data_IF_462349965124
#
_entry.id   IF_462349965124
#
_cell.length_a   1.000
_cell.length_b   1.000
_cell.length_c   1.000
_cell.angle_alpha   90.00
_cell.angle_beta   90.00
_cell.angle_gamma   90.00
#
_symmetry.space_group_name_H-M   'P 1'
#
loop_
_entity.id
_entity.type
_entity.pdbx_description
1 polymer ?
#
# COMPACT_ATOMS: atom_id res chain seq x y z
N UNK A 1 -19.88 -6.62 -0.17
CA UNK A 1 -20.44 -6.86 1.63
C UNK A 1 -19.35 -6.02 2.40
N UNK A 2 -19.77 -5.00 2.71
CA UNK A 2 -18.74 -4.14 3.72
C UNK A 2 -18.90 -4.88 5.45
N UNK A 3 -17.47 -5.50 5.54
CA UNK A 3 -17.22 -5.83 6.97
C UNK A 3 -17.34 -5.01 7.43
N UNK A 4 -18.13 -4.08 8.49
CA UNK A 4 -18.38 -2.84 9.02
C UNK A 4 -17.78 -4.06 10.54
N UNK A 5 -16.32 -3.46 11.40
CA UNK A 5 -16.10 -3.66 12.50
C UNK A 5 -15.09 -2.46 13.01
N UNK A 6 -15.25 -1.43 13.93
CA UNK A 6 -15.79 -1.10 15.21
C UNK A 6 -15.04 -2.07 16.41
N UNK A 7 -13.26 -2.18 16.59
CA UNK A 7 -13.10 -2.69 17.29
C UNK A 7 -11.71 -1.33 18.18
N UNK A 8 -12.22 -0.28 17.90
CA UNK A 8 -11.28 0.34 18.75
C UNK A 8 -12.16 0.85 20.18
N UNK A 9 -11.50 0.04 20.96
CA UNK A 9 -12.51 0.42 22.30
C UNK A 9 -12.59 2.23 22.40
N UNK A 10 -13.78 2.14 22.93
CA UNK A 10 -13.82 4.13 23.22
C UNK A 10 -12.65 3.86 24.50
N UNK A 11 -11.88 3.54 24.83
CA UNK A 11 -10.99 4.00 25.74
C UNK A 11 -10.18 5.08 25.24
N UNK A 12 -9.54 5.39 24.22
CA UNK A 12 -8.38 6.16 23.51
C UNK A 12 -9.00 7.55 24.10
N UNK A 13 -9.07 8.46 24.80
CA UNK A 13 -9.42 9.68 25.01
C UNK A 13 -8.69 10.80 24.80
N UNK A 14 -6.83 10.46 25.07
CA UNK A 14 -6.27 11.34 25.32
C UNK A 14 -4.47 10.57 24.22
N UNK A 15 -3.65 11.49 23.86
CA UNK A 15 -2.21 10.54 23.56
C UNK A 15 -1.48 10.14 24.38
N UNK A 16 -1.83 10.16 25.43
CA UNK A 16 -1.14 9.66 27.07
C UNK A 16 -1.67 8.06 26.77
N UNK A 17 -2.81 8.13 27.06
CA UNK A 17 -3.61 7.05 27.15
C UNK A 17 -3.27 5.81 25.86
N UNK A 18 -2.85 6.27 24.87
CA UNK A 18 -2.47 5.66 23.42
C UNK A 18 -0.82 5.52 23.82
N UNK A 19 -0.43 5.73 24.37
CA UNK A 19 1.09 5.65 24.40
C UNK A 19 1.53 4.70 26.05
N UNK A 20 0.79 4.76 26.89
CA UNK A 20 0.24 4.04 27.50
C UNK A 20 0.34 2.44 26.96
N UNK A 21 -0.70 2.39 26.17
CA UNK A 21 -1.20 0.75 25.35
C UNK A 21 0.19 0.37 24.31
N UNK A 22 0.94 1.63 24.08
CA UNK A 22 1.97 1.06 23.42
C UNK A 22 3.22 0.44 23.65
N UNK A 23 3.82 1.44 25.25
CA UNK A 23 4.78 0.35 25.96
C UNK A 23 4.09 -0.99 26.41
N UNK A 24 2.75 -0.85 26.85
CA UNK A 24 2.72 -1.99 27.28
C UNK A 24 2.11 -2.96 26.38
N UNK A 25 2.51 -3.13 25.43
CA UNK A 25 2.59 -4.17 24.08
C UNK A 25 0.63 -4.43 23.89
N UNK A 26 -0.19 -3.50 24.40
CA UNK A 26 -1.40 -3.64 23.92
C UNK A 26 -1.64 -3.00 22.98
N UNK A 27 -1.60 -3.15 22.11
CA UNK A 27 -1.74 -2.77 20.74
C UNK A 27 -3.46 -2.69 20.46
N UNK A 28 -4.58 -1.99 20.29
CA UNK A 28 -5.55 -2.22 20.33
C UNK A 28 -6.14 -2.86 18.37
N UNK A 29 -5.21 -2.33 17.52
CA UNK A 29 -5.17 -2.34 16.26
C UNK A 29 -3.76 -3.67 15.73
N UNK A 30 -4.19 -4.75 15.47
CA UNK A 30 -2.85 -5.86 14.65
C UNK A 30 -2.34 -4.68 13.70
N UNK A 31 -0.66 -4.60 13.97
CA UNK A 31 0.14 -4.00 13.18
C UNK A 31 -0.11 -4.72 11.26
N UNK A 32 -0.59 -5.86 11.28
CA UNK A 32 -1.08 -6.21 9.57
C UNK A 32 -2.08 -5.64 9.25
N UNK A 33 -3.11 -5.21 9.95
CA UNK A 33 -4.52 -4.37 9.66
C UNK A 33 -4.29 -3.47 9.08
N UNK A 34 -3.19 -2.79 10.05
CA UNK A 34 -2.39 -0.82 9.37
C UNK A 34 -1.82 -1.71 8.42
N UNK A 35 -1.01 -1.97 7.94
CA UNK A 35 0.20 -2.80 6.81
C UNK A 35 -0.95 -2.40 5.62
N UNK A 36 -2.17 -3.74 5.86
CA UNK A 36 -2.92 -3.62 4.89
C UNK A 36 -3.76 -2.67 4.40
N UNK A 37 -4.22 -1.22 5.24
CA UNK A 37 -4.77 -0.35 4.75
C UNK A 37 -3.96 0.56 4.34
N UNK A 38 -2.63 0.72 4.43
CA UNK A 38 -1.86 0.88 3.90
C UNK A 38 -0.96 0.86 2.64
N UNK A 39 -0.82 -0.34 2.47
CA UNK A 39 -0.69 -1.27 1.35
C UNK A 39 -1.58 -1.24 0.02
N UNK A 40 -2.72 -0.60 0.33
CA UNK A 40 -3.55 -0.22 -1.13
C UNK A 40 -2.90 0.31 -2.11
N UNK A 41 -3.75 -0.08 -3.48
CA UNK A 41 -2.92 0.38 -4.72
C UNK A 41 -2.79 1.90 -4.73
N UNK A 42 -3.79 2.53 -3.85
CA UNK A 42 -3.55 4.45 -4.01
C UNK A 42 -2.90 5.06 -2.65
N UNK A 43 -3.23 4.15 -1.50
CA UNK A 43 -3.20 4.76 -0.46
C UNK A 43 -1.48 5.29 -0.09
N UNK A 44 -0.18 4.65 -0.42
CA UNK A 44 1.16 4.78 -0.69
C UNK A 44 1.06 6.10 -1.47
N UNK A 45 0.69 6.28 -2.94
CA UNK A 45 0.81 7.03 -3.88
C UNK A 45 -0.05 8.53 -3.29
N UNK A 46 -0.86 8.38 -2.67
CA UNK A 46 -1.50 9.83 -1.92
C UNK A 46 -0.52 10.56 -0.77
N UNK A 47 -0.23 9.51 0.05
CA UNK A 47 0.54 10.07 1.21
C UNK A 47 1.74 10.48 0.40
N UNK A 48 2.50 9.81 -0.51
CA UNK A 48 3.69 10.60 -1.54
C UNK A 48 3.34 11.84 -1.54
N UNK A 49 2.15 12.29 -2.35
CA UNK A 49 2.04 13.75 -2.45
C UNK A 49 2.13 14.14 -2.06
N UNK A 50 0.91 14.35 -1.11
CA UNK A 50 0.31 14.81 0.30
C UNK A 50 1.74 14.83 1.16
N UNK A 51 2.81 14.40 1.63
CA UNK A 51 4.19 14.81 2.10
C UNK A 51 4.83 15.76 1.64
N UNK A 52 4.68 15.98 -0.20
CA UNK A 52 5.79 17.70 -0.31
C UNK A 52 4.85 19.06 0.03
N UNK A 53 3.64 18.60 0.47
CA UNK A 53 3.04 20.00 1.16
C UNK A 53 1.46 20.12 0.71
N UNK A 54 1.07 20.86 1.39
CA UNK A 54 -1.00 20.71 1.29
C UNK A 54 -0.81 21.11 -0.25
N UNK A 55 -1.96 19.95 -0.77
CA UNK A 55 -2.48 19.59 -2.06
C UNK A 55 -4.22 19.28 -2.19
N UNK A 56 -4.42 19.75 -3.40
CA UNK A 56 -5.78 19.83 -3.39
C UNK A 56 -6.53 18.35 -4.10
N UNK A 57 -7.65 18.32 -3.93
CA UNK A 57 -8.55 16.88 -4.70
C UNK A 57 -7.91 16.41 -6.33
N UNK A 58 -8.20 17.93 -6.89
CA UNK A 58 -7.83 17.99 -8.71
C UNK A 58 -6.41 17.63 -8.26
N UNK A 59 -5.65 18.10 -7.78
CA UNK A 59 -4.34 18.07 -7.71
C UNK A 59 -3.83 16.63 -7.74
N UNK A 60 -4.49 15.74 -6.67
CA UNK A 60 -4.04 14.47 -6.46
C UNK A 60 -4.64 13.19 -7.29
N UNK A 61 -5.97 14.01 -8.21
CA UNK A 61 -6.56 12.95 -9.47
C UNK A 61 -5.85 13.08 -10.04
N UNK A 62 -5.01 14.18 -10.52
CA UNK A 62 -4.21 14.41 -11.71
C UNK A 62 -2.91 13.31 -11.43
N UNK A 63 -2.19 13.71 -10.31
CA UNK A 63 -0.59 13.47 -9.94
C UNK A 63 -0.87 11.48 -9.46
N UNK A 64 -2.18 11.06 -8.98
CA UNK A 64 -2.11 9.72 -8.81
C UNK A 64 -2.80 8.84 -9.97
N UNK A 65 -2.15 8.75 -11.27
CA UNK A 65 -2.47 8.04 -12.66
C UNK A 65 -3.60 6.94 -12.05
N UNK A 66 -4.90 6.59 -12.99
CA UNK A 66 -5.63 5.52 -12.84
C UNK A 66 -6.49 5.46 -11.97
N UNK A 67 -6.63 6.73 -10.51
CA UNK A 67 -7.07 6.69 -9.34
C UNK A 67 -8.85 7.12 -10.11
N UNK A 68 -10.08 6.53 -10.20
CA UNK A 68 -11.44 7.29 -10.32
C UNK A 68 -11.35 8.22 -9.00
N UNK A 69 -12.17 9.29 -9.48
CA UNK A 69 -12.44 10.00 -8.39
C UNK A 69 -13.75 9.38 -7.12
N UNK A 70 -14.23 8.59 -7.53
CA UNK A 70 -15.15 7.91 -6.31
C UNK A 70 -13.92 6.93 -5.29
N UNK A 71 -12.75 6.44 -5.79
CA UNK A 71 -11.46 5.67 -4.94
C UNK A 71 -11.00 6.78 -4.73
N UNK A 72 -10.48 7.75 -5.17
CA UNK A 72 -9.91 8.89 -4.45
C UNK A 72 -10.54 9.22 -2.82
N UNK A 73 -11.93 9.79 -3.37
CA UNK A 73 -12.70 10.30 -2.36
C UNK A 73 -12.76 8.73 -1.62
N UNK A 74 -13.25 7.71 -1.50
CA UNK A 74 -13.09 6.42 -0.68
C UNK A 74 -11.52 6.95 0.42
N UNK A 75 -10.58 6.84 -1.02
CA UNK A 75 -8.89 6.79 -0.03
C UNK A 75 -8.79 7.43 0.64
N UNK A 76 -9.14 9.19 0.48
CA UNK A 76 -9.53 9.90 1.36
C UNK A 76 -9.84 10.20 2.86
N UNK A 77 -11.31 9.59 2.74
CA UNK A 77 -11.84 9.53 4.14
C UNK A 77 -10.88 8.38 4.34
N UNK A 78 -10.66 7.14 4.11
CA UNK A 78 -10.08 6.40 4.89
C UNK A 78 -8.89 7.23 5.84
N UNK A 79 -7.43 7.34 4.57
CA UNK A 79 -6.34 8.20 5.29
C UNK A 79 -6.75 9.26 6.51
N UNK A 80 -7.99 10.00 6.35
CA UNK A 80 -8.10 11.05 7.69
C UNK A 80 -8.58 10.18 8.37
N UNK A 81 -9.52 9.17 8.70
CA UNK A 81 -10.07 8.32 9.69
C UNK A 81 -9.07 8.01 10.41
N UNK A 82 -7.78 7.24 9.81
CA UNK A 82 -6.94 6.38 10.27
C UNK A 82 -5.77 7.29 10.64
N UNK A 83 -6.23 9.09 10.80
CA UNK A 83 -5.27 9.65 11.14
C UNK A 83 -3.99 9.83 10.14
N UNK A 84 -4.05 9.47 8.81
CA UNK A 84 -2.47 9.78 8.11
C UNK A 84 -2.91 10.96 7.21
N UNK A 85 -3.42 11.64 6.98
CA UNK A 85 -4.15 12.78 6.45
C UNK A 85 -4.90 13.47 7.40
N UNK A 86 -4.44 15.22 7.15
CA UNK A 86 -5.37 16.67 7.95
C UNK A 86 -6.40 17.30 6.73
N UNK A 87 -7.31 17.18 6.99
CA UNK A 87 -8.33 18.08 5.90
C UNK A 87 -8.06 19.39 6.17
N UNK A 88 -7.75 20.15 5.52
CA UNK A 88 -8.14 22.11 5.77
C UNK A 88 -9.13 22.24 4.65
N UNK A 89 -10.07 23.20 5.15
CA UNK A 89 -10.97 23.59 4.35
C UNK A 89 -11.01 25.37 4.75
N UNK A 90 -10.75 26.04 3.68
CA UNK A 90 -10.89 27.21 3.58
C UNK A 90 -11.83 27.63 3.51
N UNK A 91 -12.31 28.83 3.86
CA UNK A 91 -13.63 29.78 3.61
C UNK A 91 -12.97 30.78 2.55
N UNK A 92 -12.87 30.29 1.62
CA UNK A 92 -13.22 31.49 0.73
C UNK A 92 -13.50 30.97 -0.42
N UNK A 93 -14.21 31.77 -1.92
CA UNK A 93 -15.09 32.09 -2.99
C UNK A 93 -14.12 31.60 -4.07
N UNK A 94 -13.95 30.60 -4.80
CA UNK A 94 -14.21 29.49 -4.38
C UNK A 94 -13.92 28.69 -2.77
N UNK A 95 -15.25 27.48 -2.23
CA UNK A 95 -14.32 27.15 -0.89
C UNK A 95 -13.01 26.09 -1.54
N UNK A 96 -11.80 26.53 -0.87
CA UNK A 96 -10.57 25.34 -1.28
C UNK A 96 -10.32 24.30 -0.17
N UNK A 97 -10.27 22.95 -0.33
CA UNK A 97 -10.08 21.88 0.86
C UNK A 97 -8.60 21.43 0.20
N UNK A 98 -7.85 21.44 0.95
CA UNK A 98 -6.19 20.58 0.75
C UNK A 98 -6.43 19.36 1.76
N UNK A 99 -5.02 18.55 1.36
CA UNK A 99 -4.70 17.38 2.64
C UNK A 99 -3.35 17.48 2.51
N UNK A 100 -3.03 17.42 3.74
CA UNK A 100 -1.65 17.14 3.77
C UNK A 100 -1.47 16.21 4.84
N UNK A 101 0.18 15.12 5.15
CA UNK A 101 0.20 14.26 5.44
C UNK A 101 0.62 14.83 7.11
N UNK A 102 -0.02 13.81 8.76
CA UNK A 102 -0.19 13.86 9.49
C UNK A 102 1.61 13.78 9.58
N UNK A 103 1.89 14.04 11.13
CA UNK A 103 3.55 13.56 11.24
C UNK A 103 3.75 12.45 11.65
N UNK A 104 2.93 11.47 11.87
CA UNK A 104 2.60 10.05 12.09
C UNK A 104 2.96 9.43 10.79
N UNK A 105 2.39 9.99 9.85
CA UNK A 105 2.43 9.50 8.07
C UNK A 105 3.49 9.92 7.29
N UNK A 106 4.44 11.07 7.87
CA UNK A 106 5.50 11.37 7.17
C UNK A 106 6.43 10.50 7.82
N UNK A 107 6.51 9.78 8.85
CA UNK A 107 7.93 9.05 9.36
C UNK A 107 7.28 7.76 8.41
N UNK A 108 6.36 6.99 8.37
CA UNK A 108 5.94 6.28 7.39
C UNK A 108 6.31 6.63 5.99
N UNK A 109 6.24 7.94 5.48
CA UNK A 109 7.01 8.63 4.04
C UNK A 109 8.52 8.47 4.11
N UNK A 110 9.15 8.53 5.06
CA UNK A 110 9.95 8.28 5.27
C UNK A 110 10.77 7.34 5.07
N UNK A 111 10.32 5.74 5.97
CA UNK A 111 10.43 4.47 5.43
C UNK A 111 10.54 4.06 4.25
N UNK A 112 8.86 4.56 3.29
CA UNK A 112 8.98 4.11 1.83
C UNK A 112 9.94 4.95 1.07
N UNK A 113 10.62 6.00 1.66
CA UNK A 113 11.75 6.28 0.92
C UNK A 113 12.61 5.60 0.72
N UNK A 114 13.53 4.53 2.24
CA UNK A 114 14.36 3.79 1.99
C UNK A 114 13.87 2.45 0.91
N UNK A 115 12.57 1.85 0.62
CA UNK A 115 12.02 0.87 0.04
C UNK A 115 12.69 1.47 -1.22
N UNK A 116 12.18 2.30 -1.68
CA UNK A 116 12.02 3.11 -2.94
C UNK A 116 13.75 2.92 -3.61
N UNK A 117 14.62 3.94 -2.67
CA UNK A 117 15.79 3.79 -3.01
C UNK A 117 16.45 1.96 -2.72
N UNK A 118 15.93 1.30 -2.24
CA UNK A 118 16.56 0.30 -2.21
C UNK A 118 15.94 -0.81 -3.36
N UNK A 119 14.81 -0.36 -4.13
CA UNK A 119 13.64 -0.87 -5.06
C UNK A 119 14.80 -0.23 -5.98
N UNK A 120 15.05 1.03 -6.75
CA UNK A 120 15.70 1.72 -7.87
C UNK A 120 16.79 1.08 -7.52
N UNK A 121 17.97 0.77 -6.84
CA UNK A 121 19.40 -0.32 -6.44
C UNK A 121 19.63 -1.19 -7.20
N UNK A 122 18.38 -1.83 -7.04
CA UNK A 122 18.10 -3.83 -7.49
C UNK A 122 17.26 -3.53 -8.54
N UNK A 123 16.78 -2.93 -8.87
CA UNK A 123 15.40 -3.10 -10.56
C UNK A 123 15.93 -3.53 -11.44
N UNK A 124 17.44 -3.79 -11.84
CA UNK A 124 17.78 -4.21 -12.99
C UNK A 124 18.51 -6.05 -12.45
N UNK A 125 19.00 -5.68 -11.26
CA UNK A 125 18.91 -7.30 -10.76
C UNK A 125 17.76 -7.93 -10.83
N UNK A 126 16.80 -7.66 -10.00
CA UNK A 126 15.23 -8.20 -10.47
C UNK A 126 14.86 -8.90 -11.70
N UNK A 127 15.13 -7.73 -12.19
CA UNK A 127 14.76 -8.13 -13.89
C UNK A 127 15.35 -9.35 -14.51
N UNK A 128 16.92 -9.43 -14.34
CA UNK A 128 17.55 -10.33 -14.84
C UNK A 128 17.29 -11.99 -13.86
N UNK A 129 16.71 -11.29 -12.58
CA UNK A 129 16.54 -12.78 -11.91
C UNK A 129 14.98 -13.43 -12.22
N UNK A 130 14.49 -12.43 -12.84
CA UNK A 130 13.19 -13.09 -13.27
C UNK A 130 13.23 -14.02 -14.58
N UNK A 131 14.02 -13.20 -15.73
CA UNK A 131 14.21 -13.81 -17.14
C UNK A 131 15.00 -15.29 -16.34
N UNK A 132 16.10 -15.16 -15.87
CA UNK A 132 16.87 -16.31 -15.44
C UNK A 132 15.55 -17.62 -14.79
N UNK A 133 14.65 -17.07 -13.95
CA UNK A 133 13.42 -17.89 -13.88
C UNK A 133 12.61 -18.49 -14.35
N UNK A 134 12.44 -18.03 -15.16
CA UNK A 134 11.48 -18.32 -16.66
C UNK A 134 12.56 -19.36 -17.68
N UNK A 135 13.76 -18.93 -18.05
CA UNK A 135 14.72 -19.76 -18.50
C UNK A 135 14.06 -21.06 -18.24
N UNK A 136 14.46 -21.17 -17.19
CA UNK A 136 14.73 -22.69 -16.11
C UNK A 136 13.47 -23.26 -16.28
N UNK A 137 12.16 -22.56 -16.06
CA UNK A 137 11.11 -23.46 -16.66
C UNK A 137 10.85 -23.60 -17.95
N UNK A 138 11.05 -23.25 -18.91
CA UNK A 138 10.82 -23.41 -20.30
C UNK A 138 12.24 -24.71 -20.43
N UNK A 139 13.20 -24.55 -19.91
CA UNK A 139 14.03 -25.75 -20.09
C UNK A 139 13.60 -27.20 -19.38
N UNK A 140 12.85 -26.91 -18.34
CA UNK A 140 12.40 -28.35 -17.30
C UNK A 140 11.07 -28.73 -18.26
N UNK A 141 10.06 -27.63 -19.03
CA UNK A 141 9.13 -28.00 -19.47
C UNK A 141 9.66 -28.91 -21.27
N UNK A 142 10.71 -28.30 -21.39
CA UNK A 142 11.21 -29.02 -23.06
C UNK A 142 11.78 -30.28 -22.61
N UNK A 143 12.19 -30.24 -21.46
CA UNK A 143 12.79 -31.58 -20.74
C UNK A 143 12.32 -33.17 -20.59
N UNK A 144 11.20 -32.35 -19.56
CA UNK A 144 9.82 -33.19 -19.74
C UNK A 144 9.16 -33.41 -20.80
N UNK A 145 8.83 -33.17 -21.82
CA UNK A 145 8.26 -33.62 -23.13
C UNK A 145 9.01 -35.16 -23.97
N UNK A 146 9.88 -35.43 -23.57
CA UNK A 146 11.02 -36.09 -24.43
C UNK A 146 10.75 -37.99 -23.69
N UNK A 147 10.16 -37.98 -22.76
CA UNK A 147 9.65 -39.15 -22.27
C UNK A 147 8.74 -39.56 -22.76
N UNK A 148 8.27 -39.99 -23.83
CA UNK A 148 7.08 -41.16 -24.76
C UNK A 148 7.43 -42.33 -23.75
N UNK A 149 6.21 -43.21 -23.40
CA UNK A 149 6.21 -44.29 -22.77
C UNK A 149 6.83 -45.50 -23.99
N UNK A 150 8.02 -46.17 -23.68
CA UNK A 150 8.45 -47.16 -24.79
C UNK A 150 6.83 -47.94 -25.16
N UNK A 151 6.35 -47.90 -26.33
CA UNK A 151 5.31 -49.44 -26.44
C UNK A 151 5.92 -50.32 -26.45
N UNK A 152 5.75 -51.71 -25.29
CA UNK A 152 5.63 -52.61 -25.15
C UNK A 152 5.09 -53.35 -25.97
N UNK A 153 5.96 -54.28 -27.30
CA UNK A 153 4.57 -54.60 -28.16
C UNK A 153 4.70 -56.29 -27.79
N UNK A 154 3.37 -56.32 -27.83
CA UNK A 154 2.68 -57.80 -27.46
C UNK A 154 3.09 -58.44 -28.76
N UNK A 155 3.82 -59.46 -29.16
CA UNK A 155 3.54 -60.46 -30.19
C UNK A 155 2.80 -61.66 -29.77
N UNK A 156 2.19 -61.74 -30.50
CA UNK A 156 1.63 -63.12 -30.59
C UNK A 156 1.69 -64.12 -29.98
#
# INVERSE_FOLDING_TARGET
MSQGNTDVPGQLKTLADAQALIESGQCPIPPREILDRIAGKWAIQIIVVASRGPVRFTELERTVEGVSRRMLTLTLRNLERDGMLERTVYPTVPPKVEYQTTPMALELYEALLMVTNWSRKHSACVALARENYDRRLNEEASSGSSMTPTKIGVAM
#
